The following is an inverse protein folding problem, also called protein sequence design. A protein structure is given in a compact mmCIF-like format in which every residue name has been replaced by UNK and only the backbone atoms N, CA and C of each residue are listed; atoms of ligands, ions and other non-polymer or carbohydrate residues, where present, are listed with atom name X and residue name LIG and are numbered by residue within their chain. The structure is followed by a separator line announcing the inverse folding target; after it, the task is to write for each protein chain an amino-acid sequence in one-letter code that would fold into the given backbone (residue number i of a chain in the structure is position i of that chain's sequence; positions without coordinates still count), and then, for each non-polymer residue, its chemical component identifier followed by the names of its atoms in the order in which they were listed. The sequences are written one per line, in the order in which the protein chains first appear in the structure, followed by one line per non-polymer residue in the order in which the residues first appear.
data_IF_684204060201
#
_entry.id   IF_684204060201
#
_cell.length_a   1.000
_cell.length_b   1.000
_cell.length_c   1.000
_cell.angle_alpha   90.00
_cell.angle_beta   90.00
_cell.angle_gamma   90.00
#
_symmetry.space_group_name_H-M   'P 1'
#
loop_
_entity.id
_entity.type
_entity.pdbx_description
1 polymer ?
#
# COMPACT_ATOMS: atom_id res chain seq x y z
N UNK A 1 24.52 -24.65 -31.42
CA UNK A 1 23.92 -23.88 -30.97
C UNK A 1 24.29 -22.90 -29.71
N UNK A 2 23.26 -22.04 -29.22
CA UNK A 2 24.02 -21.12 -28.64
C UNK A 2 23.73 -21.89 -27.14
N UNK A 3 25.15 -21.33 -26.29
CA UNK A 3 25.29 -21.95 -25.48
C UNK A 3 24.22 -21.51 -24.20
N UNK A 4 24.34 -22.36 -22.99
CA UNK A 4 22.98 -21.70 -21.92
C UNK A 4 23.39 -21.01 -20.84
N UNK A 5 23.09 -20.26 -20.14
CA UNK A 5 23.24 -19.26 -19.30
C UNK A 5 23.13 -19.24 -17.87
N UNK A 6 22.91 -19.31 -16.52
CA UNK A 6 22.84 -18.89 -15.65
C UNK A 6 21.60 -18.08 -15.46
N UNK A 7 20.85 -18.21 -14.66
CA UNK A 7 19.11 -17.60 -14.53
C UNK A 7 19.40 -16.39 -14.43
N UNK A 8 20.09 -15.82 -14.01
CA UNK A 8 20.53 -14.18 -13.14
C UNK A 8 21.17 -13.41 -14.47
N UNK A 9 22.33 -14.17 -15.41
CA UNK A 9 22.83 -13.71 -16.60
C UNK A 9 21.30 -13.37 -17.74
N UNK A 10 20.78 -14.49 -17.79
CA UNK A 10 19.55 -14.37 -19.07
C UNK A 10 18.86 -13.32 -18.66
N UNK A 11 18.12 -13.38 -17.10
CA UNK A 11 17.05 -12.43 -16.80
C UNK A 11 17.93 -11.20 -17.39
N UNK A 12 19.05 -10.54 -16.63
CA UNK A 12 19.72 -9.77 -17.32
C UNK A 12 19.47 -9.35 -18.70
N UNK A 13 20.28 -10.04 -19.07
CA UNK A 13 20.36 -9.76 -20.48
C UNK A 13 19.22 -10.05 -21.92
N UNK A 14 18.38 -10.53 -21.00
CA UNK A 14 16.92 -10.38 -22.13
C UNK A 14 16.02 -8.85 -21.04
N UNK A 15 16.91 -7.41 -20.30
CA UNK A 15 16.03 -6.61 -19.42
C UNK A 15 14.66 -6.80 -18.57
N UNK A 16 14.59 -7.93 -18.47
CA UNK A 16 13.59 -7.98 -17.75
C UNK A 16 13.58 -7.75 -16.23
N UNK A 17 14.66 -7.60 -15.42
CA UNK A 17 15.19 -6.89 -13.96
C UNK A 17 16.38 -6.03 -14.59
N UNK A 18 16.24 -5.37 -13.29
CA UNK A 18 17.14 -4.21 -13.41
C UNK A 18 18.77 -4.55 -13.07
N UNK A 19 18.80 -5.48 -11.67
CA UNK A 19 20.02 -5.80 -11.11
C UNK A 19 20.16 -7.60 -10.77
N UNK A 20 20.97 -7.91 -10.46
CA UNK A 20 21.37 -8.95 -9.96
C UNK A 20 20.73 -9.58 -8.71
N UNK A 21 20.19 -8.43 -7.37
CA UNK A 21 19.59 -7.99 -6.45
C UNK A 21 18.22 -8.21 -6.42
N UNK A 22 17.86 -7.99 -7.79
CA UNK A 22 16.20 -7.64 -8.28
C UNK A 22 15.62 -9.23 -8.48
N UNK A 23 17.30 -9.87 -9.03
CA UNK A 23 16.32 -11.04 -9.40
C UNK A 23 16.46 -12.20 -8.21
N UNK A 24 17.56 -12.10 -7.54
CA UNK A 24 17.60 -12.88 -6.22
C UNK A 24 16.65 -12.60 -5.48
N UNK A 25 15.88 -11.20 -5.19
CA UNK A 25 14.85 -10.76 -4.45
C UNK A 25 13.35 -11.87 -5.31
N UNK A 26 13.28 -11.60 -6.90
CA UNK A 26 12.06 -12.50 -7.46
C UNK A 26 12.53 -13.86 -7.11
N UNK A 27 13.25 -14.36 -6.97
CA UNK A 27 13.35 -16.12 -6.51
C UNK A 27 12.81 -16.16 -5.54
N UNK A 28 13.42 -15.37 -4.46
CA UNK A 28 13.11 -15.87 -2.96
C UNK A 28 11.30 -15.72 -2.43
N UNK A 29 10.44 -14.59 -4.00
CA UNK A 29 9.49 -14.74 -3.67
C UNK A 29 9.02 -15.63 -4.67
N UNK A 30 9.30 -16.64 -5.56
CA UNK A 30 8.81 -17.20 -6.50
C UNK A 30 8.01 -16.92 -7.26
N UNK A 31 8.44 -16.04 -8.00
CA UNK A 31 8.63 -15.12 -9.33
C UNK A 31 8.41 -15.23 -10.30
N UNK A 32 9.58 -16.08 -10.49
CA UNK A 32 10.52 -16.45 -11.54
C UNK A 32 9.91 -17.98 -12.36
N UNK A 33 9.56 -17.78 -13.24
CA UNK A 33 8.84 -19.05 -14.10
C UNK A 33 9.99 -19.49 -15.59
N UNK A 34 10.71 -20.40 -15.53
CA UNK A 34 11.42 -20.72 -16.87
C UNK A 34 10.05 -22.13 -17.67
N UNK A 35 9.74 -21.87 -18.36
CA UNK A 35 8.84 -22.45 -19.41
C UNK A 35 7.36 -22.53 -18.52
N UNK A 36 6.99 -22.09 -17.41
CA UNK A 36 6.18 -21.92 -17.04
C UNK A 36 6.04 -22.38 -15.38
N UNK A 37 7.07 -23.67 -15.10
CA UNK A 37 7.87 -23.53 -14.48
C UNK A 37 8.37 -22.53 -13.20
N UNK A 38 7.92 -22.82 -12.30
CA UNK A 38 8.77 -22.15 -10.65
C UNK A 38 10.05 -22.04 -10.92
N UNK A 39 11.11 -21.94 -10.64
CA UNK A 39 12.58 -21.38 -10.03
C UNK A 39 12.97 -20.41 -9.47
N UNK A 40 13.80 -21.36 -8.09
CA UNK A 40 14.19 -20.78 -7.20
C UNK A 40 15.51 -20.41 -7.69
N UNK A 41 16.61 -21.37 -8.16
CA UNK A 41 17.81 -21.65 -8.26
C UNK A 41 18.39 -20.26 -9.21
N UNK A 42 19.31 -19.45 -8.69
CA UNK A 42 19.49 -18.68 -9.31
C UNK A 42 20.40 -18.74 -10.61
N UNK A 43 21.46 -20.47 -10.27
CA UNK A 43 22.64 -21.04 -11.06
C UNK A 43 21.85 -21.78 -12.16
N UNK A 44 20.31 -22.45 -12.23
CA UNK A 44 19.61 -22.68 -13.31
C UNK A 44 20.06 -22.58 -14.61
N UNK A 45 20.51 -23.16 -15.78
CA UNK A 45 20.61 -23.32 -16.96
C UNK A 45 19.57 -22.80 -17.76
N UNK A 46 19.46 -21.96 -18.40
CA UNK A 46 18.57 -21.56 -19.36
C UNK A 46 19.23 -21.34 -20.35
N UNK A 47 18.24 -22.15 -21.63
CA UNK A 47 18.73 -22.04 -23.03
C UNK A 47 17.98 -20.57 -23.65
N UNK A 48 18.70 -20.38 -24.58
CA UNK A 48 17.97 -18.53 -25.41
C UNK A 48 16.54 -19.11 -25.83
N UNK A 49 15.78 -20.30 -26.31
CA UNK A 49 14.83 -20.30 -26.71
C UNK A 49 13.68 -20.69 -25.48
N UNK A 50 14.21 -20.80 -24.11
CA UNK A 50 13.16 -20.90 -22.59
C UNK A 50 12.71 -19.13 -22.95
N UNK A 51 11.22 -19.73 -22.34
CA UNK A 51 10.44 -18.69 -21.83
C UNK A 51 10.56 -18.22 -20.50
N UNK A 52 11.35 -17.34 -20.47
CA UNK A 52 11.36 -16.67 -18.92
C UNK A 52 10.20 -15.71 -18.45
N UNK A 53 9.64 -15.67 -17.75
CA UNK A 53 8.65 -14.79 -17.12
C UNK A 53 8.60 -14.22 -15.57
N UNK A 54 8.77 -13.35 -15.52
CA UNK A 54 9.01 -12.60 -14.37
C UNK A 54 7.95 -12.22 -13.40
N UNK A 55 6.76 -12.86 -12.77
CA UNK A 55 5.64 -12.84 -11.94
C UNK A 55 5.59 -10.93 -11.60
N UNK A 56 4.77 -9.97 -11.61
CA UNK A 56 4.63 -9.09 -10.76
C UNK A 56 4.89 -9.20 -9.42
N UNK A 57 5.19 -8.51 -8.59
CA UNK A 57 4.99 -8.70 -7.22
C UNK A 57 3.65 -8.72 -6.63
N UNK A 58 3.64 -9.73 -5.75
CA UNK A 58 1.91 -9.62 -5.03
C UNK A 58 2.21 -7.88 -4.85
N UNK A 59 0.37 -7.59 -4.94
CA UNK A 59 0.40 -6.40 -4.42
C UNK A 59 0.52 -6.84 -2.98
N UNK A 60 1.45 -6.44 -2.07
CA UNK A 60 1.19 -6.34 -0.55
C UNK A 60 0.28 -5.52 0.03
N UNK A 61 -0.24 -4.66 -0.69
CA UNK A 61 -1.42 -4.04 -0.08
C UNK A 61 -2.75 -3.68 -1.08
N UNK A 62 -3.83 -3.51 -1.04
CA UNK A 62 -4.98 -3.31 -1.81
C UNK A 62 -5.23 -2.24 -2.67
N UNK A 63 -4.04 -1.74 -2.67
CA UNK A 63 -3.59 -0.19 -3.52
C UNK A 63 -2.11 0.02 -3.45
N UNK A 64 -1.49 0.46 -4.76
CA UNK A 64 -0.54 0.98 -4.84
C UNK A 64 -0.02 1.80 -4.23
N UNK A 65 -0.75 3.05 -3.51
CA UNK A 65 -0.59 4.10 -2.52
C UNK A 65 0.29 3.22 -1.25
N UNK A 66 -0.46 2.06 -0.72
CA UNK A 66 -0.05 1.28 0.43
C UNK A 66 1.45 1.20 0.46
N UNK A 67 2.42 0.65 -0.54
CA UNK A 67 3.72 0.98 -0.96
C UNK A 67 4.60 2.66 -0.86
N UNK A 68 3.45 3.53 -1.52
CA UNK A 68 3.93 4.98 -0.83
C UNK A 68 4.13 5.73 0.30
N UNK A 69 3.14 5.24 0.90
CA UNK A 69 2.34 5.47 2.45
C UNK A 69 3.97 4.67 3.29
N UNK A 70 3.78 3.50 2.86
CA UNK A 70 5.32 2.19 3.83
C UNK A 70 6.68 3.02 3.82
N UNK A 71 6.91 3.37 2.26
CA UNK A 71 8.36 4.68 2.34
C UNK A 71 8.18 5.80 3.35
N UNK A 72 7.28 6.23 3.19
CA UNK A 72 6.87 7.62 4.18
C UNK A 72 6.92 7.29 5.64
N UNK A 73 6.34 6.37 5.97
CA UNK A 73 6.62 5.67 7.29
C UNK A 73 7.94 5.40 8.00
N UNK A 74 8.48 4.31 7.05
CA UNK A 74 9.87 4.15 7.53
C UNK A 74 10.75 5.44 7.39
N UNK A 75 10.97 6.13 6.13
CA UNK A 75 11.67 7.33 5.93
C UNK A 75 12.01 8.28 6.91
N UNK A 76 10.81 8.90 7.65
CA UNK A 76 10.25 9.62 8.76
C UNK A 76 10.56 8.95 10.00
N UNK A 77 10.78 8.01 10.28
CA UNK A 77 10.49 7.10 11.19
C UNK A 77 9.16 7.34 12.28
N UNK A 78 8.33 7.41 11.18
CA UNK A 78 6.58 7.43 11.58
C UNK A 78 5.86 6.11 12.66
N UNK A 79 5.67 5.69 13.49
CA UNK A 79 4.73 4.69 14.52
C UNK A 79 3.71 4.90 14.50
N UNK A 80 2.88 4.08 13.88
CA UNK A 80 1.30 4.16 13.95
C UNK A 80 0.55 3.44 14.55
N UNK A 81 2.11 2.52 15.24
CA UNK A 81 0.90 1.30 16.14
C UNK A 81 0.40 1.47 17.23
N UNK A 82 -0.96 1.21 17.44
CA UNK A 82 -1.87 1.73 18.64
C UNK A 82 -2.54 2.84 18.32
N UNK A 83 -2.54 3.39 17.33
CA UNK A 83 -2.83 5.03 16.99
C UNK A 83 -4.18 5.11 16.17
N UNK A 84 -5.19 5.80 16.16
CA UNK A 84 -6.28 6.28 15.46
C UNK A 84 -5.99 7.14 14.56
N UNK A 85 -6.04 6.82 13.07
CA UNK A 85 -5.74 7.42 11.92
C UNK A 85 -6.86 7.80 10.68
N UNK A 86 -6.38 8.46 10.44
CA UNK A 86 -7.63 9.26 9.41
C UNK A 86 -7.11 9.58 8.27
N UNK A 87 -7.86 8.69 7.02
CA UNK A 87 -7.16 8.35 5.53
C UNK A 87 -8.05 9.36 4.78
N UNK A 88 -7.71 10.40 4.53
CA UNK A 88 -8.34 11.52 3.59
C UNK A 88 -7.62 10.84 1.78
N UNK A 89 -8.89 10.68 1.03
CA UNK A 89 -8.57 10.16 -0.51
C UNK A 89 -8.75 8.75 -0.31
N UNK A 90 -8.74 7.84 0.54
CA UNK A 90 -8.74 6.47 0.92
C UNK A 90 -8.97 5.76 -0.35
N UNK A 91 -9.98 6.17 -1.62
CA UNK A 91 -9.75 5.60 -2.71
C UNK A 91 -9.80 4.05 -2.84
N UNK A 92 -9.23 3.14 -3.64
CA UNK A 92 -9.10 1.53 -3.44
C UNK A 92 -8.70 1.50 -1.63
N UNK A 93 -8.23 2.17 -0.76
CA UNK A 93 -7.83 2.00 0.80
C UNK A 93 -6.85 1.45 0.69
N UNK A 94 -5.47 1.33 -0.50
CA UNK A 94 -4.02 1.06 -0.23
C UNK A 94 -3.11 2.22 1.44
N UNK A 95 -3.81 3.17 1.22
CA UNK A 95 -2.81 3.69 2.80
C UNK A 95 -3.81 3.50 3.88
N UNK A 96 -5.13 3.20 4.18
CA UNK A 96 -5.50 2.29 4.72
C UNK A 96 -5.59 1.07 5.37
N UNK A 97 -4.94 0.17 4.18
CA UNK A 97 -4.26 -1.16 4.58
C UNK A 97 -2.71 -0.99 5.22
N UNK A 98 -2.04 -0.31 4.13
CA UNK A 98 -0.69 -0.43 4.95
C UNK A 98 -0.70 0.27 6.62
N UNK A 99 -1.70 1.37 6.99
CA UNK A 99 -1.82 1.83 8.09
C UNK A 99 -2.34 0.55 9.30
N UNK A 100 -3.20 -0.40 9.10
CA UNK A 100 -3.59 -1.84 9.49
C UNK A 100 -2.51 -2.56 9.86
N UNK A 101 -1.02 -2.64 8.53
CA UNK A 101 -0.67 -3.81 8.82
C UNK A 101 0.61 -3.10 9.52
N UNK A 102 0.89 -2.07 9.82
CA UNK A 102 1.49 -1.43 10.86
C UNK A 102 0.57 -1.13 11.92
N UNK A 103 0.09 -1.92 12.33
CA UNK A 103 -0.84 -2.07 13.60
C UNK A 103 -1.54 -0.66 14.43
N UNK A 104 -2.45 0.19 13.14
CA UNK A 104 -3.20 0.82 13.50
C UNK A 104 -3.57 0.66 14.45
N UNK A 105 -4.73 1.08 15.87
CA UNK A 105 -6.01 0.37 16.33
C UNK A 105 -6.94 0.81 15.15
N UNK A 106 -7.13 1.72 15.13
CA UNK A 106 -8.64 1.95 13.97
C UNK A 106 -8.14 3.17 13.00
N UNK A 107 -8.84 3.10 11.51
CA UNK A 107 -8.49 3.83 10.60
C UNK A 107 -9.88 4.09 10.02
N UNK A 108 -9.90 6.03 10.02
CA UNK A 108 -11.42 6.23 9.56
C UNK A 108 -10.76 6.35 7.77
N UNK A 109 -11.70 6.22 7.10
CA UNK A 109 -11.61 6.01 5.70
C UNK A 109 -12.41 7.01 4.73
N UNK A 110 -11.92 8.44 4.26
CA UNK A 110 -13.05 8.93 3.90
C UNK A 110 -12.30 8.75 2.70
N UNK A 111 -13.92 9.19 1.55
CA UNK A 111 -13.32 10.07 0.11
C UNK A 111 -14.68 9.98 -0.48
N UNK A 112 -14.64 11.41 -1.29
CA UNK A 112 -15.75 11.74 -2.28
C UNK A 112 -16.47 11.30 -3.07
N UNK A 113 -15.43 10.07 -3.64
CA UNK A 113 -15.92 9.29 -4.22
C UNK A 113 -16.89 7.75 -3.47
N UNK A 114 -17.82 6.51 -4.00
CA UNK A 114 -18.32 5.91 -3.77
C UNK A 114 -17.90 4.64 -4.38
N UNK A 115 -17.87 3.50 -3.77
CA UNK A 115 -17.66 2.28 -4.13
C UNK A 115 -16.25 1.69 -4.59
N UNK A 116 -15.31 2.55 -3.78
CA UNK A 116 -13.97 2.68 -4.38
C UNK A 116 -12.96 1.82 -3.48
N UNK A 117 -13.70 1.31 -1.72
CA UNK A 117 -12.74 0.90 -1.33
C UNK A 117 -12.82 -0.68 -1.30
N UNK A 118 -11.48 -0.90 -1.67
CA UNK A 118 -11.66 -2.57 -1.52
C UNK A 118 -12.30 -3.30 -0.16
N UNK A 119 -12.81 -4.39 -1.16
CA UNK A 119 -14.10 -5.74 0.13
C UNK A 119 -13.17 -5.48 1.27
N UNK A 120 -11.51 -6.27 1.52
CA UNK A 120 -11.06 -5.91 2.44
C UNK A 120 -11.45 -5.26 3.05
N UNK A 121 -11.30 -4.14 3.18
CA UNK A 121 -11.14 -2.77 4.07
C UNK A 121 -12.58 -2.55 4.44
N UNK A 122 -13.45 -2.09 3.39
CA UNK A 122 -14.93 -2.69 3.68
C UNK A 122 -15.07 -3.30 5.20
N UNK A 123 -14.99 -4.74 4.90
CA UNK A 123 -15.33 -5.80 6.18
C UNK A 123 -14.63 -6.18 7.10
N UNK A 124 -13.57 -4.81 7.17
CA UNK A 124 -12.00 -5.08 8.15
C UNK A 124 -12.91 -4.50 9.64
N UNK A 125 -12.97 -4.71 10.80
CA UNK A 125 -13.37 -4.36 11.73
C UNK A 125 -12.76 -2.97 12.63
N UNK A 126 -11.37 -2.69 11.92
CA UNK A 126 -10.92 -1.38 12.70
C UNK A 126 -11.00 -0.54 11.70
N UNK A 127 -11.61 -0.38 10.47
CA UNK A 127 -12.28 0.57 9.69
C UNK A 127 -13.40 0.99 9.57
N UNK A 128 -13.59 2.25 9.53
CA UNK A 128 -14.82 3.14 9.70
C UNK A 128 -15.11 3.95 8.05
N UNK A 129 -15.78 3.18 6.98
CA UNK A 129 -15.69 3.86 5.34
C UNK A 129 -16.64 5.36 5.53
N UNK A 130 -16.33 6.15 4.72
CA UNK A 130 -17.04 7.43 4.77
C UNK A 130 -17.00 7.62 3.33
N UNK A 131 -17.69 7.35 2.33
CA UNK A 131 -17.87 7.66 0.89
C UNK A 131 -18.73 8.49 0.81
N UNK A 132 -18.22 9.43 -0.50
CA UNK A 132 -19.60 10.51 -0.83
C UNK A 132 -19.14 11.58 0.58
N UNK A 133 -18.21 11.81 0.78
CA UNK A 133 -17.64 12.50 1.97
C UNK A 133 -16.72 13.25 1.69
N UNK A 134 -16.92 14.59 1.96
CA UNK A 134 -15.71 15.37 2.26
C UNK A 134 -15.31 16.14 3.27
N UNK A 135 -13.83 16.22 3.92
CA UNK A 135 -13.37 16.20 4.92
C UNK A 135 -13.74 17.25 5.57
N UNK A 136 -14.33 18.36 4.72
CA UNK A 136 -14.80 19.97 5.58
C UNK A 136 -16.42 19.60 6.39
N UNK A 137 -17.10 18.32 6.34
CA UNK A 137 -18.32 17.66 6.12
C UNK A 137 -17.81 17.49 8.05
N UNK A 138 -16.79 16.77 8.11
CA UNK A 138 -16.59 16.20 9.60
C UNK A 138 -16.19 16.92 10.62
N UNK A 139 -16.49 16.62 11.65
CA UNK A 139 -16.36 17.43 12.87
C UNK A 139 -15.69 16.29 14.04
N UNK A 140 -14.71 16.39 14.94
CA UNK A 140 -13.91 16.22 15.91
C UNK A 140 -15.48 14.69 16.76
N UNK A 141 -16.39 15.25 16.52
CA UNK A 141 -17.51 14.81 17.07
C UNK A 141 -18.43 13.46 16.34
N UNK A 142 -18.08 13.46 14.67
CA UNK A 142 -18.42 12.69 13.95
C UNK A 142 -17.22 11.55 13.93
N UNK A 143 -16.16 11.54 14.51
CA UNK A 143 -14.76 10.94 14.62
C UNK A 143 -14.77 10.22 15.87
N UNK A 144 -15.46 10.84 17.24
CA UNK A 144 -15.46 9.63 17.91
C UNK A 144 -16.31 9.10 17.74
N UNK A 145 -17.27 9.13 17.64
CA UNK A 145 -18.65 8.06 16.80
C UNK A 145 -18.20 6.70 16.08
N UNK A 146 -17.32 7.33 15.16
CA UNK A 146 -16.75 6.27 14.61
C UNK A 146 -15.17 5.59 14.96
N UNK A 147 -14.85 5.97 15.76
CA UNK A 147 -13.76 5.18 16.78
C UNK A 147 -14.64 4.43 17.93
N UNK A 148 -15.86 4.49 18.78
CA UNK A 148 -16.10 3.32 19.47
C UNK A 148 -15.97 3.86 20.24
N UNK A 149 -15.17 4.52 21.35
CA UNK A 149 -15.33 4.67 22.96
C UNK A 149 -14.61 6.17 23.26
N UNK A 150 -14.24 6.17 24.66
CA UNK A 150 -13.43 7.21 25.05
C UNK A 150 -11.91 7.89 24.22
N UNK A 151 -11.94 8.06 22.89
CA UNK A 151 -11.14 8.70 22.08
C UNK A 151 -11.57 10.22 21.67
N UNK A 152 -10.98 11.16 22.21
CA UNK A 152 -11.04 12.82 22.33
C UNK A 152 -11.25 13.05 20.85
N UNK A 153 -12.18 12.24 19.96
CA UNK A 153 -12.59 12.44 18.71
C UNK A 153 -11.20 13.38 17.17
N UNK A 154 -10.34 13.53 17.89
CA UNK A 154 -9.21 13.44 17.30
C UNK A 154 -8.13 12.90 16.85
N UNK A 155 -7.98 12.27 15.54
CA UNK A 155 -7.00 11.88 14.78
C UNK A 155 -5.49 11.95 15.43
N UNK A 156 -4.65 11.18 15.67
CA UNK A 156 -3.28 10.97 16.10
C UNK A 156 -2.40 10.77 15.01
N UNK A 157 -2.77 10.71 13.85
CA UNK A 157 -1.94 10.31 12.20
C UNK A 157 -3.39 10.41 11.80
N UNK A 158 -2.70 11.69 10.37
CA UNK A 158 -4.09 12.25 9.42
C UNK A 158 -2.91 11.63 7.65
N UNK A 159 -3.41 10.82 7.20
CA UNK A 159 -2.49 10.68 5.84
C UNK A 159 -3.31 11.17 5.02
N UNK A 160 -2.94 12.02 3.64
CA UNK A 160 -3.56 12.09 2.80
C UNK A 160 -2.95 12.01 1.02
N UNK A 161 -4.15 11.16 0.22
CA UNK A 161 -3.59 10.99 -1.37
C UNK A 161 -4.24 11.70 -2.33
N UNK A 162 -4.48 12.87 -2.62
CA UNK A 162 -5.69 13.68 -2.74
C UNK A 162 -4.91 14.24 -4.24
N UNK A 163 -6.23 14.07 -5.34
CA UNK A 163 -5.25 13.87 -6.76
C UNK A 163 -6.33 15.02 -7.16
N UNK A 164 -7.58 15.59 -6.65
CA UNK A 164 -8.75 16.95 -7.26
C UNK A 164 -8.60 17.81 -6.42
N UNK A 165 -7.79 18.12 -5.19
CA UNK A 165 -7.86 19.08 -4.31
C UNK A 165 -6.54 19.88 -3.76
N UNK A 166 -6.61 20.92 -3.66
CA UNK A 166 -5.53 21.58 -3.53
C UNK A 166 -5.02 20.76 -1.85
N UNK A 167 -3.72 20.45 -1.18
CA UNK A 167 -3.53 20.50 -0.08
C UNK A 167 -3.71 21.40 0.46
N UNK A 168 -3.61 23.28 0.35
CA UNK A 168 -3.35 24.02 1.42
C UNK A 168 -5.09 24.28 1.57
N UNK A 169 -6.19 23.78 0.71
CA UNK A 169 -7.56 23.84 0.87
C UNK A 169 -7.91 22.75 2.23
N UNK A 170 -7.30 21.34 1.98
CA UNK A 170 -7.37 20.65 3.61
C UNK A 170 -7.12 21.12 4.27
N UNK A 171 -5.16 21.36 4.70
CA UNK A 171 -4.53 21.74 6.03
C UNK A 171 -5.81 21.80 6.72
N UNK A 172 -6.93 23.31 6.93
CA UNK A 172 -7.56 24.02 8.30
C UNK A 172 -8.58 22.62 8.46
N UNK A 173 -8.90 21.92 7.72
CA UNK A 173 -9.60 20.77 8.40
C UNK A 173 -8.67 19.67 8.59
N UNK A 174 -8.01 19.42 8.48
CA UNK A 174 -6.59 18.31 9.08
C UNK A 174 -6.27 18.72 9.96
N UNK A 175 -5.89 20.06 10.26
CA UNK A 175 -5.79 20.72 11.87
C UNK A 175 -6.77 20.97 13.12
N UNK A 176 -8.27 20.76 12.54
CA UNK A 176 -9.31 20.49 13.17
C UNK A 176 -9.35 19.55 13.52
N UNK A 177 -9.42 18.22 12.96
CA UNK A 177 -8.99 16.69 12.84
C UNK A 177 -8.32 16.06 13.45
N UNK A 178 -7.18 17.03 13.67
CA UNK A 178 -5.55 16.14 14.04
C UNK A 178 -5.29 16.37 15.84
N UNK A 179 -4.97 15.51 16.12
CA UNK A 179 -4.49 16.03 17.75
C UNK A 179 -2.92 16.73 17.88
N UNK A 180 -2.73 17.57 18.40
CA UNK A 180 -1.50 18.17 18.57
C UNK A 180 -0.64 16.97 19.04
#
# INVERSE_FOLDING_TARGET
MKPRRSLVREVLHRGLLSSAADVEAALVENRVRVNGAVVSNAASLVAPGDAVHIAPMANRFVGRGGIKLEGALQHFGIDVAHQYCLDIGASTGGFTDCLLQHGAAHVVAVDVGRGQLHQKMLTHIAVTSLESQHISQLSPEDLRTHWGGDHGGLAQIVVTDVSFTSLAQLVPHIVALSSN
#
